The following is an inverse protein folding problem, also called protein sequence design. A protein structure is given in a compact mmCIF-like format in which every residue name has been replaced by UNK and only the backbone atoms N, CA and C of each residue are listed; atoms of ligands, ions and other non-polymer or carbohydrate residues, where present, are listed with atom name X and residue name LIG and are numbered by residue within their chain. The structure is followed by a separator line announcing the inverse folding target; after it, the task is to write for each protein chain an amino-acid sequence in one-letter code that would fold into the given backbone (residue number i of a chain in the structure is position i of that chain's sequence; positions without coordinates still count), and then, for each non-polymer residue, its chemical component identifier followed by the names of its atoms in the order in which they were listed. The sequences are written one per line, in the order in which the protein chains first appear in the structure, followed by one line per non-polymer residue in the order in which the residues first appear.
data_IF_760880212252
#
_entry.id   IF_760880212252
#
_cell.length_a   1.000
_cell.length_b   1.000
_cell.length_c   1.000
_cell.angle_alpha   90.00
_cell.angle_beta   90.00
_cell.angle_gamma   90.00
#
_symmetry.space_group_name_H-M   'P 1'
#
loop_
_entity.id
_entity.type
_entity.pdbx_description
1 polymer ?
#
# COMPACT_ATOMS: atom_id res chain seq x y z
N UNK A 1 16.31 -8.85 -11.76
CA UNK A 1 15.42 -8.20 -11.57
C UNK A 1 15.99 -6.96 -10.51
N UNK A 2 15.82 -5.89 -11.29
CA UNK A 2 16.61 -4.92 -9.97
C UNK A 2 15.03 -4.39 -9.41
N UNK A 3 15.35 -4.11 -8.05
CA UNK A 3 14.27 -2.82 -8.09
C UNK A 3 14.26 -1.82 -8.72
N UNK A 4 12.77 -1.46 -8.54
CA UNK A 4 12.26 -0.25 -9.16
C UNK A 4 11.97 1.06 -8.49
N UNK A 5 12.35 2.22 -8.89
CA UNK A 5 12.30 3.46 -8.08
C UNK A 5 10.56 3.81 -8.46
N UNK A 6 10.62 4.97 -7.49
CA UNK A 6 9.31 5.46 -7.04
C UNK A 6 8.86 6.11 -8.77
N UNK A 7 9.64 6.87 -9.64
CA UNK A 7 9.48 7.07 -11.12
C UNK A 7 8.73 5.88 -12.01
N UNK A 8 9.31 4.88 -11.60
CA UNK A 8 8.60 3.96 -12.33
C UNK A 8 7.60 3.59 -11.92
N UNK A 9 7.52 3.47 -10.34
CA UNK A 9 5.81 2.79 -10.07
C UNK A 9 5.14 3.90 -10.67
N UNK A 10 5.05 5.46 -10.67
CA UNK A 10 4.35 6.17 -10.57
C UNK A 10 3.72 6.00 -12.13
N UNK A 11 4.82 5.48 -13.43
CA UNK A 11 4.75 5.44 -14.52
C UNK A 11 4.07 4.31 -14.86
N UNK A 12 4.34 3.27 -13.83
CA UNK A 12 2.95 1.98 -14.26
C UNK A 12 1.83 2.17 -14.29
N UNK A 13 1.87 2.68 -12.86
CA UNK A 13 0.62 3.56 -12.38
C UNK A 13 -0.57 4.03 -13.75
N UNK A 14 0.42 4.75 -13.85
CA UNK A 14 -0.75 5.94 -15.19
C UNK A 14 -0.28 5.12 -16.56
N UNK A 15 0.19 4.60 -16.90
CA UNK A 15 0.73 3.55 -18.15
C UNK A 15 -0.32 2.13 -18.17
N UNK A 16 -0.09 1.78 -16.75
CA UNK A 16 -1.07 -0.03 -17.16
C UNK A 16 -2.17 -0.12 -15.77
N UNK A 17 -2.58 0.77 -14.71
CA UNK A 17 -3.04 0.73 -13.97
C UNK A 17 -2.85 -0.38 -12.99
N UNK A 18 -1.51 -0.47 -12.62
CA UNK A 18 -0.71 -1.22 -11.79
C UNK A 18 -1.02 -1.36 -10.46
N UNK A 19 -1.55 -0.32 -9.68
CA UNK A 19 -1.81 -0.28 -8.63
C UNK A 19 -3.51 0.71 -8.22
N UNK A 20 -4.27 0.45 -8.03
CA UNK A 20 -5.79 1.08 -7.39
C UNK A 20 -6.36 0.75 -6.00
N UNK A 21 -6.55 2.10 -5.80
CA UNK A 21 -6.26 3.45 -5.44
C UNK A 21 -4.75 3.68 -5.26
N UNK A 22 -4.44 4.48 -5.85
CA UNK A 22 -2.86 5.07 -5.98
C UNK A 22 -2.68 6.57 -5.21
N UNK A 23 -2.10 6.87 -4.33
CA UNK A 23 -0.75 7.87 -3.42
C UNK A 23 0.56 8.19 -4.28
N UNK A 24 0.43 9.28 -4.56
CA UNK A 24 1.63 9.39 -5.10
C UNK A 24 2.83 9.36 -4.78
N UNK A 25 2.58 9.65 -3.51
CA UNK A 25 3.48 10.11 -2.28
C UNK A 25 2.91 9.46 -0.84
N UNK A 26 4.11 9.85 -0.21
CA UNK A 26 3.59 9.33 1.51
C UNK A 26 1.98 10.18 1.83
N UNK A 27 1.18 9.47 2.48
CA UNK A 27 0.31 10.08 3.33
C UNK A 27 0.84 9.27 4.77
N UNK A 28 0.99 10.62 5.68
CA UNK A 28 1.21 10.54 7.17
C UNK A 28 0.09 11.23 8.06
N UNK A 29 -0.86 11.99 7.41
CA UNK A 29 -2.35 12.52 7.96
C UNK A 29 -3.53 12.17 7.63
N UNK A 30 -4.65 11.79 7.90
CA UNK A 30 -6.25 12.03 7.38
C UNK A 30 -6.93 12.32 8.05
N UNK A 31 -7.60 13.41 7.66
CA UNK A 31 -8.54 14.44 9.14
C UNK A 31 -8.00 14.79 10.21
N UNK A 32 -6.31 15.57 10.01
CA UNK A 32 -5.47 16.46 10.85
C UNK A 32 -4.91 15.15 12.30
N UNK A 33 -5.26 14.04 11.85
CA UNK A 33 -5.11 12.77 12.29
C UNK A 33 -3.46 12.20 11.91
N UNK A 34 -2.61 11.82 12.83
CA UNK A 34 -1.44 11.03 12.58
C UNK A 34 -2.06 9.56 12.37
N UNK A 35 -1.33 9.03 11.30
CA UNK A 35 -1.72 7.90 10.86
C UNK A 35 -0.09 7.03 10.36
N UNK A 36 0.01 5.72 10.63
CA UNK A 36 1.04 5.12 9.75
C UNK A 36 0.80 5.03 8.30
N UNK A 37 1.94 5.69 7.83
CA UNK A 37 2.04 6.47 6.86
C UNK A 37 2.26 4.75 5.65
N UNK A 38 1.24 5.60 4.45
CA UNK A 38 0.84 4.97 2.94
C UNK A 38 1.97 5.36 1.70
N UNK A 39 1.60 5.10 0.79
CA UNK A 39 1.76 5.58 -0.42
C UNK A 39 3.14 4.90 -1.02
N UNK A 40 3.77 6.08 -1.73
CA UNK A 40 4.82 5.68 -3.05
C UNK A 40 6.09 6.29 -2.09
N UNK A 41 7.16 5.23 -2.02
CA UNK A 41 8.13 5.76 -1.23
C UNK A 41 9.41 5.58 -2.39
N UNK A 42 10.71 6.22 -1.87
CA UNK A 42 11.88 5.81 -3.26
C UNK A 42 12.11 5.05 -3.72
N UNK A 43 11.78 3.80 -3.53
CA UNK A 43 12.69 2.28 -4.11
C UNK A 43 10.77 1.34 -3.92
N UNK A 44 9.97 1.73 -3.65
CA UNK A 44 8.57 0.82 -2.93
C UNK A 44 6.90 1.89 -3.12
N UNK A 45 6.21 0.64 -2.47
CA UNK A 45 5.00 1.11 -2.22
C UNK A 45 4.23 0.83 -0.97
N UNK A 46 4.39 1.78 -0.53
CA UNK A 46 3.57 1.22 1.34
C UNK A 46 2.08 0.99 0.95
N UNK A 47 1.84 -0.08 1.35
CA UNK A 47 0.34 -0.84 0.98
C UNK A 47 -0.75 -0.72 1.98
N UNK A 48 -1.77 -0.70 1.99
CA UNK A 48 -2.95 -0.43 2.81
C UNK A 48 -3.89 -1.73 3.24
N UNK A 49 -3.74 -1.92 4.97
CA UNK A 49 -4.90 -3.19 4.88
C UNK A 49 -6.17 -2.76 4.97
N UNK A 50 -7.41 -3.93 4.69
CA UNK A 50 -8.50 -3.59 4.61
C UNK A 50 -8.86 -3.16 6.02
N UNK A 51 -10.35 -3.42 6.15
CA UNK A 51 -11.41 -3.79 7.69
C UNK A 51 -11.51 -4.89 7.75
N UNK A 52 -11.49 -5.63 6.52
CA UNK A 52 -11.64 -7.70 6.39
C UNK A 52 -10.57 -8.12 7.10
N UNK A 53 -10.99 -9.05 8.36
CA UNK A 53 -9.78 -9.86 9.02
C UNK A 53 -10.26 -11.02 9.26
N UNK A 54 -9.28 -12.30 8.64
CA UNK A 54 -9.79 -13.85 9.37
C UNK A 54 -8.72 -13.55 10.93
N UNK A 55 -9.58 -13.90 11.90
CA UNK A 55 -8.61 -14.66 13.09
C UNK A 55 -8.94 -15.86 12.93
N UNK A 56 -7.51 -16.55 12.75
CA UNK A 56 -7.14 -18.32 12.73
C UNK A 56 -7.91 -18.58 14.21
N UNK A 57 -8.46 -19.63 14.40
CA UNK A 57 -8.65 -20.69 15.74
C UNK A 57 -8.46 -21.77 15.20
N UNK A 58 -8.02 -22.58 16.44
CA UNK A 58 -8.42 -23.91 16.18
C UNK A 58 -9.42 -24.81 16.90
N UNK A 59 -10.07 -24.29 17.32
CA UNK A 59 -11.52 -24.95 18.21
C UNK A 59 -12.30 -25.77 17.64
N UNK A 60 -12.52 -26.15 16.02
CA UNK A 60 -12.61 -26.97 15.11
C UNK A 60 -11.47 -27.41 14.32
N UNK A 61 -10.36 -28.04 14.92
CA UNK A 61 -9.67 -29.04 14.11
C UNK A 61 -9.14 -30.16 15.43
N UNK A 62 -10.08 -30.56 16.12
CA UNK A 62 -9.74 -31.63 17.02
C UNK A 62 -10.16 -33.18 16.02
#
# INVERSE_FOLDING_TARGET
MSIKSDKWIRRMVAESDMISPFEAGQVRYCNDEKVVSYGTSSYGYDVRCANEFKVFTNINSA
#
